data_IF_642090144005
#
_entry.id   IF_642090144005
#
_cell.length_a   1.000
_cell.length_b   1.000
_cell.length_c   1.000
_cell.angle_alpha   90.00
_cell.angle_beta   90.00
_cell.angle_gamma   90.00
#
_symmetry.space_group_name_H-M   'P 1'
#
loop_
_entity.id
_entity.type
_entity.pdbx_description
1 polymer ?
#
# COMPACT_ATOMS: atom_id res chain seq x y z
N UNK A 1 -5.34 -21.07 22.53
CA UNK A 1 -6.35 -21.50 21.70
C UNK A 1 -5.38 -20.19 20.40
N UNK A 2 -5.17 -21.54 19.28
CA UNK A 2 -4.91 -20.86 17.76
C UNK A 2 -5.60 -20.56 17.22
N UNK A 3 -5.10 -19.19 17.02
CA UNK A 3 -5.46 -18.10 15.98
C UNK A 3 -4.43 -18.54 14.41
N UNK A 4 -4.93 -19.67 13.98
CA UNK A 4 -4.14 -19.83 12.60
C UNK A 4 -4.53 -18.99 11.60
N UNK A 5 -3.48 -18.59 11.28
CA UNK A 5 -3.52 -17.72 10.02
C UNK A 5 -3.30 -19.04 8.73
N UNK A 6 -4.44 -18.75 7.79
CA UNK A 6 -4.20 -19.46 6.85
C UNK A 6 -4.24 -18.68 5.80
N UNK A 7 -2.80 -19.08 5.10
CA UNK A 7 -2.48 -18.31 3.52
C UNK A 7 -2.55 -19.21 2.57
N UNK A 8 -3.87 -19.57 1.71
CA UNK A 8 -3.54 -20.57 0.25
C UNK A 8 -3.36 -19.48 -0.10
N UNK A 9 -1.78 -19.77 -0.69
CA UNK A 9 -0.85 -18.64 -1.87
C UNK A 9 -1.32 -19.86 -2.78
N UNK A 10 -2.42 -19.19 -4.15
CA UNK A 10 -2.42 -19.84 -5.49
C UNK A 10 -1.39 -18.55 -6.33
N UNK A 11 -0.57 -19.82 -7.39
CA UNK A 11 0.58 -19.27 -8.11
C UNK A 11 -1.23 -18.65 -9.45
N UNK A 12 -0.53 -17.74 -9.79
CA UNK A 12 -0.43 -17.44 -11.75
C UNK A 12 -1.96 -17.51 -12.01
N UNK A 13 -2.44 -16.61 -11.38
CA UNK A 13 -3.74 -16.19 -11.89
C UNK A 13 -3.76 -14.28 -11.84
N UNK A 14 -3.46 -13.68 -12.61
CA UNK A 14 -3.48 -12.15 -12.89
C UNK A 14 -4.82 -11.93 -12.34
N UNK A 15 -5.59 -11.86 -11.62
CA UNK A 15 -6.95 -11.50 -11.00
C UNK A 15 -6.83 -10.90 -9.73
N UNK A 16 -7.79 -10.26 -9.42
CA UNK A 16 -7.97 -9.36 -7.73
C UNK A 16 -7.97 -10.51 -7.10
N UNK A 17 -7.61 -10.64 -5.50
CA UNK A 17 -7.42 -11.41 -4.92
C UNK A 17 -8.43 -10.91 -3.61
N UNK A 18 -9.41 -11.63 -2.76
CA UNK A 18 -9.91 -10.50 -2.25
C UNK A 18 -9.73 -11.23 -0.79
N UNK A 19 -9.36 -11.27 0.22
CA UNK A 19 -8.90 -12.02 1.87
C UNK A 19 -9.76 -10.79 3.01
N UNK A 20 -9.98 -11.68 3.76
CA UNK A 20 -11.38 -11.28 4.73
C UNK A 20 -10.36 -11.72 5.75
N UNK A 21 -10.30 -10.97 6.53
CA UNK A 21 -10.17 -11.01 8.02
C UNK A 21 -11.08 -10.58 8.95
N UNK A 22 -10.73 -10.89 10.08
CA UNK A 22 -11.85 -10.95 11.70
C UNK A 22 -11.10 -10.37 12.74
N UNK A 23 -11.10 -9.29 12.78
CA UNK A 23 -10.25 -8.96 14.29
C UNK A 23 -11.50 -8.48 15.70
N UNK A 24 -11.09 -9.17 16.21
CA UNK A 24 -11.40 -9.21 17.76
C UNK A 24 -11.01 -7.75 18.74
N UNK A 25 -11.34 -6.76 18.92
CA UNK A 25 -10.62 -5.74 20.17
C UNK A 25 -11.26 -6.05 20.86
N UNK A 26 -10.01 -6.24 22.44
CA UNK A 26 -9.53 -6.95 23.56
C UNK A 26 -10.75 -5.61 24.60
N UNK A 27 -11.26 -4.84 24.03
CA UNK A 27 -11.84 -3.62 25.24
C UNK A 27 -13.09 -2.74 24.41
N UNK A 28 -13.46 -3.87 23.32
CA UNK A 28 -14.90 -3.36 22.54
C UNK A 28 -16.12 -4.43 21.79
N UNK A 29 -16.92 -4.86 22.63
CA UNK A 29 -18.12 -5.55 22.26
C UNK A 29 -17.89 -5.81 20.53
N UNK A 30 -17.82 -6.27 20.08
CA UNK A 30 -18.21 -6.72 18.46
C UNK A 30 -16.51 -7.66 18.03
N UNK A 31 -16.85 -7.26 16.45
CA UNK A 31 -15.80 -7.67 15.62
C UNK A 31 -15.46 -7.03 14.72
N UNK A 32 -14.39 -6.40 13.96
CA UNK A 32 -14.20 -5.67 12.99
C UNK A 32 -13.66 -6.80 11.79
N UNK A 33 -14.44 -6.75 10.64
CA UNK A 33 -14.34 -7.65 9.87
C UNK A 33 -13.67 -6.32 8.41
N UNK A 34 -12.72 -6.74 8.36
CA UNK A 34 -11.63 -6.24 6.74
C UNK A 34 -11.76 -6.96 5.44
N UNK A 35 -11.98 -6.47 4.96
CA UNK A 35 -11.88 -7.14 2.93
C UNK A 35 -10.56 -6.20 2.72
N UNK A 36 -9.54 -6.79 2.57
CA UNK A 36 -8.05 -6.75 1.45
C UNK A 36 -8.32 -7.32 0.11
N UNK A 37 -8.14 -6.22 -0.11
CA UNK A 37 -8.44 -6.34 -2.07
C UNK A 37 -6.75 -6.57 -2.61
N UNK A 38 -6.17 -7.80 -3.13
CA UNK A 38 -4.73 -7.69 -3.80
C UNK A 38 -4.80 -7.33 -5.07
N UNK A 39 -4.52 -6.49 -5.52
CA UNK A 39 -4.77 -6.06 -6.78
C UNK A 39 -3.56 -6.48 -7.76
N UNK A 40 -3.15 -6.75 -8.78
CA UNK A 40 -2.25 -6.88 -9.47
C UNK A 40 -1.88 -5.21 -10.21
N UNK A 41 -0.02 -5.27 -9.89
CA UNK A 41 0.47 -4.29 -9.88
C UNK A 41 0.58 -3.54 -11.69
N UNK A 42 -0.11 -4.76 -12.35
CA UNK A 42 -0.61 -4.07 -13.38
C UNK A 42 -1.79 -3.71 -14.07
N UNK A 43 -2.70 -3.93 -13.12
CA UNK A 43 -3.81 -3.11 -12.98
C UNK A 43 -4.15 -1.76 -12.48
N UNK A 44 -2.73 -1.34 -12.61
CA UNK A 44 -2.78 0.33 -11.63
C UNK A 44 -2.30 1.08 -12.68
N UNK A 45 -1.88 0.43 -14.25
CA UNK A 45 -1.95 0.96 -15.48
C UNK A 45 -3.07 1.79 -16.15
N UNK A 46 -3.31 3.30 -15.81
CA UNK A 46 -4.43 3.90 -16.35
C UNK A 46 -4.04 3.57 -17.93
N UNK A 47 -3.23 2.77 -18.82
CA UNK A 47 -3.35 2.56 -20.19
C UNK A 47 -3.96 1.21 -20.61
N UNK A 48 -3.99 0.49 -19.17
CA UNK A 48 -4.90 -0.99 -19.61
C UNK A 48 -6.71 -1.07 -19.67
N UNK A 49 -7.15 -1.59 -20.27
CA UNK A 49 -8.52 -1.80 -20.13
C UNK A 49 -8.91 -2.28 -18.35
N UNK A 50 -8.35 -3.22 -17.52
CA UNK A 50 -8.12 -3.90 -16.48
C UNK A 50 -8.49 -2.75 -15.41
N UNK A 51 -7.47 -1.33 -15.41
CA UNK A 51 -7.99 -0.41 -15.02
C UNK A 51 -9.08 0.22 -15.18
N UNK A 52 -9.81 0.51 -16.29
CA UNK A 52 -11.20 1.07 -16.27
C UNK A 52 -12.53 -0.29 -15.85
N UNK A 53 -12.00 -1.85 -16.37
CA UNK A 53 -13.16 -2.22 -15.64
C UNK A 53 -13.28 -3.37 -14.48
N UNK A 54 -11.54 -3.30 -14.20
CA UNK A 54 -12.17 -3.78 -12.56
C UNK A 54 -11.48 -3.13 -11.37
N UNK A 55 -10.30 -2.43 -11.86
CA UNK A 55 -9.64 -1.61 -10.70
C UNK A 55 -10.72 -0.23 -9.99
N UNK A 56 -11.46 0.70 -10.88
CA UNK A 56 -12.01 1.92 -10.66
C UNK A 56 -13.10 1.59 -9.75
N UNK A 57 -14.19 0.11 -10.11
CA UNK A 57 -14.95 0.01 -9.49
C UNK A 57 -14.89 -0.77 -8.37
N UNK A 58 -14.08 -1.36 -8.22
CA UNK A 58 -13.38 -2.30 -6.92
C UNK A 58 -12.37 -0.97 -5.52
N UNK A 59 -12.19 0.34 -6.02
CA UNK A 59 -11.23 1.06 -5.70
C UNK A 59 -12.71 2.46 -4.67
N UNK A 60 -13.85 2.41 -5.81
CA UNK A 60 -15.13 2.53 -5.29
C UNK A 60 -15.60 2.11 -4.18
N UNK A 61 -15.47 0.81 -3.33
CA UNK A 61 -15.66 0.37 -2.52
C UNK A 61 -15.01 0.33 -1.76
N UNK A 62 -13.56 0.72 -1.54
CA UNK A 62 -12.76 1.13 -0.54
C UNK A 62 -12.37 2.17 0.25
N UNK A 63 -12.66 2.37 1.37
CA UNK A 63 -12.30 3.42 2.60
C UNK A 63 -11.18 3.30 2.50
N UNK A 64 -10.21 2.63 2.54
CA UNK A 64 -8.62 2.98 2.66
C UNK A 64 -7.77 2.46 1.37
N UNK A 65 -6.98 3.24 0.80
CA UNK A 65 -5.99 2.95 -0.62
C UNK A 65 -4.78 2.46 0.41
N UNK A 66 -4.04 1.27 -0.03
CA UNK A 66 -3.12 1.00 0.48
C UNK A 66 -2.05 0.94 -1.00
N UNK A 67 -0.72 1.81 -0.98
CA UNK A 67 0.23 1.74 -1.92
C UNK A 67 1.79 0.81 -1.02
N UNK A 68 2.08 -0.03 -1.67
CA UNK A 68 3.13 -0.22 -1.05
C UNK A 68 4.01 -0.37 -2.13
N UNK A 69 5.21 0.71 -1.22
CA UNK A 69 6.53 1.00 -1.79
C UNK A 69 7.98 0.09 -1.19
N UNK A 70 8.55 -0.12 -2.59
CA UNK A 70 9.52 -1.25 -1.73
C UNK A 70 10.74 -0.28 -1.62
N UNK A 71 11.40 -0.80 -0.64
CA UNK A 71 12.15 0.58 0.23
C UNK A 71 13.26 0.75 -0.11
N UNK A 72 14.16 -0.55 -0.86
CA UNK A 72 15.29 -0.61 -1.30
C UNK A 72 15.39 0.13 -2.55
N UNK A 73 14.30 -0.34 -3.44
CA UNK A 73 14.27 0.78 -4.85
C UNK A 73 13.96 1.81 -4.63
N UNK A 74 13.17 2.54 -3.80
CA UNK A 74 13.40 3.91 -2.56
C UNK A 74 14.93 4.48 -2.51
N UNK A 75 15.11 3.71 -1.90
CA UNK A 75 16.57 4.25 -1.22
C UNK A 75 17.65 4.26 -2.10
N UNK A 76 18.19 3.17 -2.21
CA UNK A 76 19.34 2.57 -3.03
C UNK A 76 19.04 2.70 -4.56
N UNK A 77 18.35 3.17 -5.20
CA UNK A 77 18.57 3.22 -6.41
C UNK A 77 18.40 4.98 -7.40
N UNK A 78 18.45 5.02 -8.18
CA UNK A 78 18.82 5.99 -9.21
C UNK A 78 16.93 6.52 -8.78
N UNK A 79 16.50 7.73 -9.10
CA UNK A 79 15.06 8.51 -9.25
C UNK A 79 14.60 7.80 -10.12
N UNK A 80 15.19 8.09 -11.47
CA UNK A 80 14.41 6.67 -12.57
C UNK A 80 13.97 5.00 -12.19
N UNK A 81 14.92 4.77 -11.58
CA UNK A 81 14.67 3.20 -11.22
C UNK A 81 13.67 3.25 -10.12
N UNK A 82 13.65 3.99 -9.25
CA UNK A 82 12.59 3.74 -8.41
C UNK A 82 10.97 4.29 -8.98
N UNK A 83 11.06 4.90 -9.49
CA UNK A 83 10.05 5.54 -10.36
C UNK A 83 9.32 4.60 -10.83
N UNK A 84 10.24 3.69 -11.91
CA UNK A 84 9.61 3.19 -12.54
C UNK A 84 8.94 1.47 -12.44
N UNK A 85 9.60 0.79 -10.49
CA UNK A 85 9.88 0.07 -10.23
C UNK A 85 8.57 -0.03 -9.15
N UNK A 86 8.67 1.34 -8.60
CA UNK A 86 7.51 1.80 -7.80
C UNK A 86 6.11 2.74 -8.39
N UNK A 87 6.31 2.94 -9.59
CA UNK A 87 5.87 3.15 -10.30
C UNK A 87 4.68 4.40 -10.11
N UNK A 88 5.44 5.58 -9.75
CA UNK A 88 5.33 6.29 -8.55
C UNK A 88 4.12 7.17 -9.56
N UNK A 89 4.34 7.46 -11.30
CA UNK A 89 3.71 7.89 -12.25
C UNK A 89 2.67 7.58 -12.58
N UNK A 90 2.28 6.59 -12.59
CA UNK A 90 1.04 5.46 -13.11
C UNK A 90 0.16 5.78 -11.72
N UNK A 91 1.03 5.83 -10.49
CA UNK A 91 -0.21 5.62 -9.31
C UNK A 91 -1.05 7.39 -8.89
N UNK A 92 -0.02 8.23 -9.55
CA UNK A 92 -0.07 9.92 -9.85
C UNK A 92 -1.47 10.05 -10.76
N UNK A 93 -1.60 9.44 -11.56
CA UNK A 93 -2.40 9.24 -12.82
C UNK A 93 -3.68 8.54 -12.69
N UNK A 94 -3.51 7.28 -11.95
CA UNK A 94 -4.36 6.35 -11.95
C UNK A 94 -5.59 7.07 -10.66
N UNK A 95 -4.63 7.72 -9.02
CA UNK A 95 -5.43 8.35 -8.18
C UNK A 95 -5.94 9.61 -8.90
N UNK A 96 -5.23 10.82 -9.73
CA UNK A 96 -6.10 11.61 -9.84
C UNK A 96 -7.33 11.50 -10.87
N UNK A 97 -7.10 10.33 -11.82
CA UNK A 97 -8.71 9.87 -12.53
C UNK A 97 -9.62 9.55 -11.41
N UNK A 98 -9.39 8.58 -10.78
CA UNK A 98 -10.44 8.29 -9.51
C UNK A 98 -11.16 9.27 -8.80
N UNK A 99 -10.35 10.14 -8.25
CA UNK A 99 -10.79 10.96 -7.09
C UNK A 99 -11.61 12.35 -8.60
N UNK A 100 -10.95 12.69 -9.84
CA UNK A 100 -11.96 13.65 -10.60
C UNK A 100 -12.98 13.15 -10.86
N UNK A 101 -13.26 11.67 -11.12
CA UNK A 101 -14.12 11.50 -11.83
C UNK A 101 -15.45 10.67 -11.06
N UNK A 102 -15.49 11.01 -9.45
CA UNK A 102 -16.32 10.51 -8.99
C UNK A 102 -16.42 11.21 -7.85
N UNK A 103 -17.43 11.52 -6.93
CA UNK A 103 -17.88 11.99 -5.38
C UNK A 103 -17.79 11.16 -4.60
N UNK A 104 -16.54 10.37 -4.32
CA UNK A 104 -16.51 9.14 -3.79
C UNK A 104 -15.37 8.94 -2.86
N UNK A 105 -15.38 9.01 -2.00
CA UNK A 105 -15.45 8.72 -0.04
C UNK A 105 -14.19 7.77 -0.54
N UNK A 106 -12.50 7.84 -0.99
CA UNK A 106 -11.08 7.36 -0.09
C UNK A 106 -10.88 8.42 0.81
N UNK A 107 -11.08 7.52 1.69
CA UNK A 107 -10.94 8.34 2.96
C UNK A 107 -9.51 8.32 3.72
N UNK A 108 -8.69 7.67 3.16
CA UNK A 108 -7.33 7.01 3.74
C UNK A 108 -6.60 6.72 2.68
N UNK A 109 -5.44 7.22 2.37
CA UNK A 109 -4.40 6.98 1.55
C UNK A 109 -3.14 6.65 2.21
N UNK A 110 -2.85 5.20 2.41
CA UNK A 110 -1.69 4.73 2.91
C UNK A 110 -0.38 4.45 1.76
N UNK A 111 0.71 5.09 2.43
CA UNK A 111 1.76 5.12 1.87
C UNK A 111 2.81 4.43 2.98
N UNK A 112 2.97 3.22 2.07
CA UNK A 112 3.50 1.74 3.28
C UNK A 112 4.94 1.42 2.68
N UNK A 113 5.82 2.41 3.01
CA UNK A 113 7.26 1.68 2.57
C UNK A 113 7.17 -0.20 3.42
N UNK A 114 7.50 -1.20 2.61
CA UNK A 114 7.58 -2.29 3.08
C UNK A 114 8.82 -2.54 2.74
N UNK A 115 9.72 -3.84 3.84
CA UNK A 115 11.08 -4.29 3.72
C UNK A 115 12.05 -2.87 4.40
N UNK A 116 11.25 -2.50 5.09
CA UNK A 116 12.23 -1.47 5.74
C UNK A 116 13.38 -2.01 6.96
N UNK A 117 13.53 -3.47 7.10
CA UNK A 117 14.56 -4.00 7.83
C UNK A 117 15.58 -3.58 8.37
N UNK A 118 16.72 -3.20 7.28
CA UNK A 118 17.58 -2.16 7.21
C UNK A 118 17.93 -0.93 7.77
N UNK A 119 16.89 -0.40 7.58
CA UNK A 119 16.73 1.48 8.09
C UNK A 119 16.16 0.96 9.56
N UNK A 120 15.25 0.06 9.70
CA UNK A 120 14.63 0.15 10.81
C UNK A 120 15.54 -0.04 12.04
N UNK A 121 16.86 -1.22 11.57
CA UNK A 121 17.89 -1.62 12.58
C UNK A 121 18.57 -0.93 12.56
N UNK A 122 19.03 0.21 11.49
CA UNK A 122 20.17 1.70 11.97
C UNK A 122 19.31 2.46 12.44
N UNK A 123 18.41 2.49 13.10
CA UNK A 123 16.98 3.78 13.49
C UNK A 123 17.18 4.91 12.60
N UNK A 124 16.77 4.48 11.00
CA UNK A 124 16.86 5.21 9.84
C UNK A 124 15.89 5.64 9.24
N UNK A 125 14.68 5.12 9.94
CA UNK A 125 12.87 5.12 9.43
C UNK A 125 12.61 6.03 8.95
N UNK A 126 13.38 7.21 9.94
CA UNK A 126 13.20 8.91 9.36
C UNK A 126 13.60 9.64 7.89
N UNK A 127 14.34 8.63 7.71
CA UNK A 127 14.82 8.36 5.78
C UNK A 127 14.32 8.17 5.08
N UNK A 128 13.59 7.24 5.43
CA UNK A 128 12.53 6.48 4.54
C UNK A 128 11.15 7.81 4.67
N UNK A 129 10.87 7.93 5.49
CA UNK A 129 9.70 8.97 5.38
C UNK A 129 9.51 10.28 4.77
N UNK A 130 10.83 10.57 5.10
CA UNK A 130 11.60 11.84 4.22
C UNK A 130 11.43 11.52 2.90
N UNK A 131 12.46 10.17 2.50
CA UNK A 131 12.67 10.20 0.91
C UNK A 131 10.73 9.92 0.15
N UNK A 132 10.25 8.81 1.13
CA UNK A 132 9.03 9.13 0.32
C UNK A 132 7.87 10.39 0.48
N UNK A 133 8.05 11.35 1.18
CA UNK A 133 7.46 12.38 1.18
C UNK A 133 8.18 13.46 -0.71
N UNK A 134 9.24 13.00 -0.60
CA UNK A 134 9.82 13.79 -1.75
C UNK A 134 9.86 13.24 -2.78
N UNK A 135 9.50 11.73 -3.07
CA UNK A 135 9.29 11.23 -4.29
C UNK A 135 8.09 11.32 -4.69
N UNK A 136 6.69 11.09 -3.53
CA UNK A 136 5.50 11.00 -3.65
C UNK A 136 4.72 12.93 -3.38
N UNK A 137 5.78 13.35 -3.67
CA UNK A 137 4.97 15.01 -3.07
C UNK A 137 4.23 15.22 -4.28
N UNK A 138 4.17 15.02 -5.04
CA UNK A 138 2.85 15.40 -6.59
C UNK A 138 1.63 14.95 -5.50
N UNK A 139 1.68 13.58 -5.40
CA UNK A 139 0.54 13.10 -5.33
C UNK A 139 -0.11 13.28 -3.71
N UNK A 140 0.87 13.54 -2.99
CA UNK A 140 0.51 13.71 -1.58
C UNK A 140 -0.33 15.53 -1.86
N UNK A 141 0.45 16.32 -2.42
CA UNK A 141 -0.50 17.64 -2.37
C UNK A 141 -1.79 17.70 -3.61
N UNK A 142 -1.69 16.73 -4.27
CA UNK A 142 -2.66 16.63 -4.84
C UNK A 142 -3.93 16.08 -4.09
N UNK A 143 -3.63 14.95 -3.67
CA UNK A 143 -4.68 14.72 -2.98
C UNK A 143 -4.85 15.44 -1.52
N UNK A 144 -3.87 16.01 -0.60
CA UNK A 144 -4.32 16.38 0.02
C UNK A 144 -5.52 17.77 0.14
N UNK A 145 -5.49 17.96 -0.82
CA UNK A 145 -6.25 19.38 -1.61
C UNK A 145 -7.84 18.96 -1.68
N UNK A 146 -8.06 17.54 -1.20
CA UNK A 146 -9.39 17.09 -1.85
C UNK A 146 -9.84 17.08 0.26
N UNK A 147 -11.46 17.48 0.25
CA UNK A 147 -11.81 17.77 1.24
C UNK A 147 -12.08 16.37 2.25
N UNK A 148 -11.71 15.78 3.62
CA UNK A 148 -11.95 14.65 3.90
C UNK A 148 -10.77 13.32 4.03
N UNK A 149 -10.08 13.76 2.54
CA UNK A 149 -9.40 12.64 2.37
C UNK A 149 -8.07 12.91 3.73
N UNK A 150 -7.86 11.61 3.83
CA UNK A 150 -6.24 11.56 4.98
C UNK A 150 -5.13 10.41 4.00
N UNK A 151 -3.75 11.47 4.20
CA UNK A 151 -2.78 10.79 3.73
C UNK A 151 -1.47 10.14 5.30
N UNK A 152 -1.10 8.73 5.07
CA UNK A 152 -0.43 8.51 6.29
C UNK A 152 0.67 7.66 5.28
N UNK A 153 1.62 7.87 6.50
CA UNK A 153 3.33 7.18 5.80
C UNK A 153 3.57 6.00 6.86
N UNK A 154 3.37 4.77 6.57
CA UNK A 154 3.49 3.64 7.56
C UNK A 154 4.52 2.34 7.49
N UNK A 155 5.68 3.12 7.76
CA UNK A 155 7.02 2.17 7.16
C UNK A 155 6.65 0.25 8.37
N UNK A 156 6.95 -0.36 7.36
CA UNK A 156 6.80 -1.71 8.07
C UNK A 156 7.58 -2.80 7.59
N UNK A 157 8.29 -3.19 8.56
CA UNK A 157 9.04 -4.66 8.45
C UNK A 157 8.56 -5.66 8.34
N UNK A 158 8.73 -6.33 7.00
CA UNK A 158 7.62 -7.34 6.07
C UNK A 158 8.68 -8.58 7.10
N UNK A 159 9.54 -9.17 7.60
CA UNK A 159 10.15 -10.04 8.07
C UNK A 159 9.82 -10.17 10.04
N UNK A 160 9.38 -9.12 10.36
CA UNK A 160 9.70 -8.88 11.62
C UNK A 160 10.95 -8.48 12.35
N UNK A 161 11.42 -8.62 13.15
CA UNK A 161 12.63 -8.74 14.03
C UNK A 161 12.73 -10.35 14.36
N UNK A 162 13.87 -10.79 13.32
CA UNK A 162 14.42 -12.50 13.00
C UNK A 162 15.04 -11.73 14.07
N UNK A 163 15.67 -11.97 15.60
CA UNK A 163 16.87 -12.09 15.77
C UNK A 163 17.39 -13.51 15.92
N UNK A 164 18.29 -13.35 14.99
CA UNK A 164 19.67 -15.04 14.82
C UNK A 164 20.21 -14.99 15.76
N UNK A 165 19.62 -16.06 17.27
CA UNK A 165 20.55 -16.40 18.08
C UNK A 165 21.20 -18.13 17.35
N UNK A 166 22.68 -17.56 17.58
CA UNK A 166 23.51 -18.56 17.16
C UNK A 166 22.76 -19.87 17.03
N UNK A 167 23.50 -20.68 15.95
CA UNK A 167 23.17 -22.25 16.09
C UNK A 167 24.04 -22.75 16.99
N UNK A 168 24.07 -23.54 17.74
CA UNK A 168 25.07 -24.79 18.54
C UNK A 168 25.42 -25.87 17.53
#
# INVERSE_FOLDING_TARGET
>A
SDSGLFMTQTMGDSKIQKYSISVRLPDRPGQLIMDFYDVPGEFANPAKLEFESEMIPLIRECDVFVVAIDTPYLMESTKSVNRAYNRVGDLEVALQNIILKDEKDIKQILLVPVKCEKWSSEGRIKEVIDRVKTEYEVLIKSMSAYEGMNISILPIDTIGGISFHSFY
#
